data_IF_168555132973
#
_entry.id   IF_168555132973
#
_cell.length_a   1.000
_cell.length_b   1.000
_cell.length_c   1.000
_cell.angle_alpha   90.00
_cell.angle_beta   90.00
_cell.angle_gamma   90.00
#
_symmetry.space_group_name_H-M   'P 1'
#
loop_
_entity.id
_entity.type
_entity.pdbx_description
1 polymer ?
#
# COMPACT_ATOMS: atom_id res chain seq x y z
N UNK A 1 39.23 7.22 -18.41
CA UNK A 1 38.25 7.61 -18.13
C UNK A 1 37.23 7.02 -18.95
N UNK A 2 37.47 6.79 -20.57
CA UNK A 2 36.70 5.91 -21.20
C UNK A 2 36.33 5.04 -20.49
N UNK A 3 36.83 4.51 -19.32
CA UNK A 3 36.22 2.52 -18.59
C UNK A 3 35.12 3.32 -17.56
N UNK A 4 35.23 4.38 -16.91
CA UNK A 4 34.52 4.90 -15.92
C UNK A 4 32.73 5.57 -16.85
N UNK A 5 33.12 5.93 -17.97
CA UNK A 5 31.92 6.07 -18.21
C UNK A 5 30.99 5.17 -18.89
N UNK A 6 31.97 3.98 -19.15
CA UNK A 6 30.94 2.91 -19.80
C UNK A 6 30.50 1.92 -18.30
N UNK A 7 30.86 2.29 -17.27
CA UNK A 7 29.93 1.74 -15.92
C UNK A 7 29.17 2.93 -15.13
N UNK A 8 29.22 3.59 -15.94
CA UNK A 8 27.47 4.41 -15.36
C UNK A 8 26.43 4.38 -16.51
N UNK A 9 27.08 4.32 -17.67
CA UNK A 9 26.36 3.64 -19.10
C UNK A 9 25.50 2.62 -18.30
N UNK A 10 26.53 1.19 -18.04
CA UNK A 10 25.72 0.21 -17.62
C UNK A 10 24.87 0.38 -16.50
N UNK A 11 25.18 1.09 -15.19
CA UNK A 11 24.14 1.48 -14.10
C UNK A 11 22.95 2.02 -14.63
N UNK A 12 22.83 2.59 -15.80
CA UNK A 12 21.59 3.99 -15.95
C UNK A 12 20.97 3.05 -16.73
N UNK A 13 21.42 2.21 -17.72
CA UNK A 13 20.68 0.92 -18.81
C UNK A 13 20.34 0.02 -17.88
N UNK A 14 20.69 -0.39 -16.43
CA UNK A 14 20.00 -1.46 -15.58
C UNK A 14 19.15 -0.71 -14.69
N UNK A 15 19.09 0.19 -14.30
CA UNK A 15 18.15 1.33 -13.89
C UNK A 15 16.93 1.05 -15.11
N UNK A 16 16.85 1.76 -16.01
CA UNK A 16 15.80 1.67 -16.89
C UNK A 16 15.29 0.14 -17.58
N UNK A 17 16.15 -1.05 -17.52
CA UNK A 17 15.50 -1.77 -17.31
C UNK A 17 14.73 -2.36 -16.88
N UNK A 18 14.79 -2.20 -15.34
CA UNK A 18 14.43 -2.48 -14.22
C UNK A 18 13.25 -1.60 -14.00
N UNK A 19 13.25 -0.31 -14.12
CA UNK A 19 12.21 0.81 -14.59
C UNK A 19 11.10 0.10 -15.23
N UNK A 20 11.31 -0.35 -16.80
CA UNK A 20 10.51 -1.38 -17.65
C UNK A 20 9.65 -2.81 -17.78
N UNK A 21 10.81 -3.42 -16.59
CA UNK A 21 9.77 -4.70 -16.13
C UNK A 21 9.09 -4.57 -14.77
N UNK A 22 8.98 -3.54 -14.21
CA UNK A 22 7.65 -3.21 -13.35
C UNK A 22 6.09 -3.21 -13.96
N UNK A 23 6.20 -2.59 -15.38
CA UNK A 23 4.79 -2.47 -16.36
C UNK A 23 4.09 -3.78 -16.81
N UNK A 24 4.08 -4.92 -15.78
CA UNK A 24 3.37 -6.11 -16.26
C UNK A 24 2.12 -5.30 -16.47
N UNK A 25 1.52 -5.68 -17.65
CA UNK A 25 -0.18 -5.16 -17.42
C UNK A 25 -1.16 -6.10 -17.33
N UNK A 26 -1.70 -6.05 -15.89
CA UNK A 26 -2.62 -6.97 -15.13
C UNK A 26 -3.88 -6.73 -16.15
N UNK A 27 -4.45 -7.96 -15.81
CA UNK A 27 -5.57 -8.49 -16.38
C UNK A 27 -6.54 -7.06 -15.43
N UNK A 28 -7.15 -6.81 -16.15
CA UNK A 28 -8.57 -6.23 -15.13
C UNK A 28 -9.16 -6.25 -14.70
N UNK A 29 -8.86 -6.38 -13.13
CA UNK A 29 -10.22 -6.37 -11.84
C UNK A 29 -11.52 -6.31 -12.07
N UNK A 30 -12.22 -7.27 -11.82
CA UNK A 30 -14.06 -7.64 -11.96
C UNK A 30 -14.34 -6.21 -11.41
N UNK A 31 -14.97 -5.60 -11.57
CA UNK A 31 -15.83 -4.28 -11.05
C UNK A 31 -17.83 -4.46 -11.03
N UNK A 32 -17.82 -4.13 -9.51
CA UNK A 32 -19.31 -4.38 -9.32
C UNK A 32 -19.96 -3.22 -9.11
N UNK A 33 -21.15 -2.96 -9.62
CA UNK A 33 -21.75 -1.52 -9.77
C UNK A 33 -23.28 -1.85 -8.63
N UNK A 34 -23.75 -1.57 -7.81
CA UNK A 34 -24.98 -1.50 -7.34
C UNK A 34 -25.51 0.09 -7.85
N UNK A 35 -27.04 0.11 -8.07
CA UNK A 35 -27.76 1.58 -8.14
C UNK A 35 -29.60 1.08 -8.06
N UNK A 36 -29.48 1.94 -7.02
CA UNK A 36 -30.79 1.86 -6.71
C UNK A 36 -31.69 3.64 -7.69
N UNK A 37 -32.68 2.98 -7.74
CA UNK A 37 -33.78 4.21 -8.69
C UNK A 37 -32.99 4.61 -9.58
N UNK A 38 -31.90 4.21 -10.41
CA UNK A 38 -31.01 5.03 -11.59
C UNK A 38 -29.91 6.12 -10.50
N UNK A 39 -29.62 6.14 -9.60
CA UNK A 39 -28.52 6.57 -9.05
C UNK A 39 -27.52 5.31 -8.05
N UNK A 40 -26.62 5.17 -9.04
CA UNK A 40 -25.05 4.54 -8.59
C UNK A 40 -24.87 5.06 -7.10
N UNK A 41 -24.59 4.05 -6.12
CA UNK A 41 -24.20 4.67 -4.70
C UNK A 41 -23.13 3.50 -4.49
N UNK A 42 -23.02 2.53 -4.63
CA UNK A 42 -21.91 1.86 -4.57
C UNK A 42 -21.13 1.36 -5.98
N UNK A 43 -19.53 1.15 -5.71
CA UNK A 43 -19.06 0.69 -6.93
C UNK A 43 -17.66 0.03 -6.17
N UNK A 44 -17.55 -1.24 -6.18
CA UNK A 44 -16.34 -2.09 -6.07
C UNK A 44 -15.72 -2.84 -7.06
N UNK A 45 -14.35 -2.09 -7.04
CA UNK A 45 -13.77 -3.38 -8.26
C UNK A 45 -12.45 -3.83 -7.52
N UNK A 46 -11.91 -4.96 -7.88
CA UNK A 46 -11.25 -5.81 -6.79
C UNK A 46 -10.86 -7.29 -7.24
N UNK A 47 -9.39 -7.53 -7.05
CA UNK A 47 -9.01 -9.11 -8.00
C UNK A 47 -9.07 -9.64 -6.14
N UNK A 48 -9.63 -10.55 -6.09
CA UNK A 48 -10.38 -10.82 -4.89
C UNK A 48 -10.06 -12.65 -4.57
N UNK A 49 -9.25 -12.82 -3.40
CA UNK A 49 -8.76 -14.11 -3.48
C UNK A 49 -9.41 -14.59 -2.02
N UNK A 50 -10.34 -15.94 -1.47
CA UNK A 50 -10.53 -16.64 -0.37
C UNK A 50 -9.28 -17.26 0.15
N UNK A 51 -9.67 -17.58 1.28
CA UNK A 51 -8.83 -18.60 1.74
C UNK A 51 -9.58 -19.00 2.68
N UNK A 52 -9.91 -20.53 2.96
CA UNK A 52 -10.76 -20.97 3.39
C UNK A 52 -10.35 -22.30 4.47
N UNK A 53 -10.40 -22.09 5.66
CA UNK A 53 -10.45 -23.85 6.41
C UNK A 53 -11.80 -24.20 6.34
N UNK A 54 -11.58 -25.63 6.26
CA UNK A 54 -12.55 -26.98 5.96
C UNK A 54 -12.21 -28.03 7.09
N UNK A 55 -13.32 -29.33 7.07
CA UNK A 55 -13.08 -30.22 7.99
C UNK A 55 -13.62 -31.12 6.54
N UNK A 56 -12.62 -32.54 6.67
CA UNK A 56 -12.95 -33.53 5.27
C UNK A 56 -13.66 -34.93 6.19
N UNK A 57 -14.56 -35.53 5.80
CA UNK A 57 -14.85 -36.80 6.21
C UNK A 57 -14.02 -37.43 6.52
N UNK A 58 -13.90 -38.14 7.68
CA UNK A 58 -13.12 -39.06 8.01
C UNK A 58 -11.60 -38.19 8.46
N UNK A 59 -11.45 -37.31 7.94
CA UNK A 59 -9.68 -36.44 8.70
C UNK A 59 -10.07 -35.54 9.63
N UNK A 60 -9.16 -35.94 10.80
CA UNK A 60 -9.01 -34.99 11.61
C UNK A 60 -8.36 -33.29 11.60
N UNK A 61 -7.87 -32.80 10.75
CA UNK A 61 -6.93 -31.87 10.87
C UNK A 61 -7.67 -31.14 9.96
N UNK A 62 -7.65 -29.93 10.27
CA UNK A 62 -8.15 -29.07 8.86
C UNK A 62 -7.56 -28.57 7.74
N UNK A 63 -8.57 -28.64 6.75
CA UNK A 63 -7.37 -28.41 5.85
C UNK A 63 -7.97 -26.79 4.78
N UNK A 64 -6.96 -26.63 4.05
CA UNK A 64 -6.83 -25.27 3.87
C UNK A 64 -7.51 -25.06 2.17
N UNK A 65 -8.22 -24.66 1.43
CA UNK A 65 -8.73 -24.33 0.29
C UNK A 65 -8.61 -23.15 0.46
N UNK A 66 -7.56 -22.49 -1.50
CA UNK A 66 -7.52 -21.30 -2.03
C UNK A 66 -8.10 -21.01 -3.29
N UNK A 67 -8.63 -19.83 -3.52
CA UNK A 67 -9.33 -19.66 -4.43
C UNK A 67 -9.68 -18.16 -4.97
N UNK A 68 -9.53 -17.97 -5.97
CA UNK A 68 -9.87 -16.64 -6.73
C UNK A 68 -11.74 -16.53 -6.93
N UNK A 69 -12.63 -15.27 -6.12
CA UNK A 69 -13.43 -14.86 -6.53
C UNK A 69 -13.90 -15.14 -8.04
N UNK A 70 -14.90 -15.56 -8.82
CA UNK A 70 -15.58 -15.78 -10.21
C UNK A 70 -15.38 -14.59 -10.57
N UNK A 71 -14.86 -14.17 -11.38
CA UNK A 71 -15.04 -12.72 -12.69
C UNK A 71 -16.21 -12.64 -13.21
N UNK A 72 -17.25 -13.78 -13.30
CA UNK A 72 -18.25 -14.26 -14.20
C UNK A 72 -19.98 -13.76 -12.59
N UNK A 73 -19.06 -13.21 -11.44
CA UNK A 73 -19.79 -12.99 -10.48
C UNK A 73 -20.62 -11.68 -10.54
N UNK A 74 -21.73 -11.50 -9.84
CA UNK A 74 -22.88 -10.72 -10.31
C UNK A 74 -23.24 -9.98 -8.89
N UNK A 75 -23.97 -8.60 -9.47
CA UNK A 75 -24.50 -8.27 -8.17
C UNK A 75 -26.16 -8.71 -7.79
N UNK A 76 -26.24 -8.84 -6.60
CA UNK A 76 -27.39 -9.05 -6.44
C UNK A 76 -28.16 -8.04 -6.12
N UNK A 77 -29.11 -7.68 -6.64
CA UNK A 77 -30.07 -6.46 -6.51
C UNK A 77 -31.18 -6.70 -5.46
N UNK A 78 -31.74 -7.38 -4.95
CA UNK A 78 -32.78 -7.98 -3.99
C UNK A 78 -31.80 -7.76 -2.89
N UNK A 79 -30.17 -8.57 -2.64
CA UNK A 79 -29.27 -8.31 -0.98
C UNK A 79 -29.15 -6.84 -1.24
N UNK A 80 -28.28 -6.32 -1.97
CA UNK A 80 -28.02 -4.64 -1.90
C UNK A 80 -29.02 -3.65 -1.54
N UNK A 81 -28.29 -2.91 -1.23
CA UNK A 81 -29.26 -1.17 -1.31
C UNK A 81 -28.51 -0.32 -1.13
N UNK A 82 -28.70 0.81 -1.45
CA UNK A 82 -28.22 2.46 -1.21
C UNK A 82 -28.43 3.46 0.21
N UNK A 83 -29.16 2.50 1.21
CA UNK A 83 -29.85 3.28 2.18
C UNK A 83 -30.35 1.80 2.97
N UNK A 84 -30.05 1.17 3.75
CA UNK A 84 -30.61 0.45 5.28
C UNK A 84 -29.90 1.05 6.34
N UNK A 85 -30.54 0.43 7.83
CA UNK A 85 -30.42 0.08 8.78
C UNK A 85 -29.96 -1.51 9.04
N UNK A 86 -28.28 -1.67 9.27
CA UNK A 86 -28.12 -3.26 9.72
C UNK A 86 -27.94 -2.89 11.04
N UNK A 87 -29.18 -3.96 12.14
CA UNK A 87 -28.73 -3.95 13.43
C UNK A 87 -27.28 -5.08 13.56
N UNK A 88 -26.79 -4.31 14.53
CA UNK A 88 -25.34 -5.09 14.59
C UNK A 88 -25.10 -4.93 16.12
N UNK A 89 -25.56 -6.07 16.75
CA UNK A 89 -25.53 -6.61 18.28
C UNK A 89 -26.78 -5.38 18.89
N UNK A 90 -26.70 -4.62 19.52
CA UNK A 90 -27.73 -3.85 19.72
C UNK A 90 -28.02 -2.25 19.25
N UNK A 91 -27.06 -2.11 18.24
CA UNK A 91 -26.98 -0.94 17.52
C UNK A 91 -27.61 -0.60 16.44
N UNK A 92 -28.18 -0.02 15.57
CA UNK A 92 -28.81 0.27 13.99
C UNK A 92 -27.77 1.22 13.57
N UNK A 93 -26.76 0.76 12.65
CA UNK A 93 -25.95 1.74 11.82
C UNK A 93 -26.41 1.96 10.36
N UNK A 94 -26.13 2.87 10.33
CA UNK A 94 -26.74 3.89 8.95
C UNK A 94 -25.58 2.85 7.53
N UNK A 95 -26.14 2.23 6.82
CA UNK A 95 -25.30 0.99 6.28
C UNK A 95 -25.94 1.16 4.97
N UNK A 96 -24.64 1.20 3.71
CA UNK A 96 -24.80 0.75 2.28
C UNK A 96 -24.32 -0.36 2.20
N UNK A 97 -25.10 -1.37 1.46
CA UNK A 97 -24.75 -2.60 1.53
C UNK A 97 -24.56 -3.52 0.13
N UNK A 98 -23.84 -3.80 -0.21
CA UNK A 98 -23.23 -4.58 -1.71
C UNK A 98 -23.23 -6.17 -1.69
N UNK A 99 -23.84 -6.84 -2.01
CA UNK A 99 -23.90 -8.28 -2.06
C UNK A 99 -23.77 -8.82 -3.85
N UNK A 100 -23.00 -9.55 -3.34
CA UNK A 100 -22.56 -10.10 -4.81
C UNK A 100 -22.21 -11.60 -4.55
N UNK A 101 -23.01 -12.22 -5.74
CA UNK A 101 -23.12 -13.73 -5.75
C UNK A 101 -21.81 -14.44 -6.88
N UNK A 102 -21.27 -15.53 -6.84
CA UNK A 102 -20.67 -16.12 -7.72
C UNK A 102 -20.75 -16.48 -8.55
N UNK A 103 -21.48 -17.49 -9.11
CA UNK A 103 -22.01 -17.77 -10.49
C UNK A 103 -23.23 -18.31 -9.92
N UNK A 104 -24.23 -18.18 -10.41
CA UNK A 104 -25.86 -19.64 -10.82
C UNK A 104 -25.12 -21.19 -10.57
N UNK A 105 -23.96 -21.31 -11.27
CA UNK A 105 -23.64 -22.82 -10.74
C UNK A 105 -22.77 -23.20 -9.37
N UNK A 106 -22.70 -21.79 -9.25
CA UNK A 106 -22.19 -21.82 -7.22
C UNK A 106 -23.03 -21.63 -6.68
N UNK A 107 -24.28 -22.09 -6.27
CA UNK A 107 -25.28 -21.62 -5.39
C UNK A 107 -24.78 -21.94 -3.98
N UNK A 108 -25.37 -20.99 -2.89
CA UNK A 108 -25.00 -20.67 -1.68
C UNK A 108 -23.61 -19.98 -1.34
N UNK A 109 -22.65 -19.37 -2.55
CA UNK A 109 -21.80 -18.58 -2.17
C UNK A 109 -21.82 -16.89 -2.49
N UNK A 110 -21.67 -16.45 -1.58
CA UNK A 110 -21.86 -15.28 -1.62
C UNK A 110 -21.28 -14.13 -1.14
N UNK A 111 -20.80 -12.98 -1.22
CA UNK A 111 -19.87 -11.91 -0.25
C UNK A 111 -20.92 -10.71 -0.19
N UNK A 112 -21.12 -10.41 1.12
CA UNK A 112 -21.83 -9.07 1.52
C UNK A 112 -20.75 -8.30 2.02
N UNK A 113 -20.91 -6.87 1.53
CA UNK A 113 -20.28 -5.92 1.86
C UNK A 113 -20.60 -4.66 2.84
N UNK A 114 -20.56 -4.22 3.83
CA UNK A 114 -21.36 -3.09 4.62
C UNK A 114 -20.49 -1.89 4.49
N UNK A 115 -21.22 -0.64 4.43
CA UNK A 115 -20.12 0.54 4.54
C UNK A 115 -20.96 1.33 4.92
N UNK A 116 -19.97 2.65 5.48
CA UNK A 116 -21.30 3.25 7.11
C UNK A 116 -20.62 4.64 6.59
N UNK A 117 -21.04 5.73 6.86
CA UNK A 117 -20.97 7.19 7.03
C UNK A 117 -20.91 7.11 8.36
N UNK A 118 -21.48 6.62 9.66
CA UNK A 118 -21.50 6.80 10.52
C UNK A 118 -20.69 7.31 11.61
N UNK A 119 -20.74 8.93 11.81
CA UNK A 119 -19.41 9.15 12.48
C UNK A 119 -19.31 9.31 13.71
N UNK A 120 -20.90 8.78 14.45
CA UNK A 120 -20.64 8.68 15.50
C UNK A 120 -20.30 7.62 16.18
N UNK A 121 -20.35 6.64 15.39
CA UNK A 121 -19.62 5.00 15.79
C UNK A 121 -18.11 4.80 15.41
N UNK A 122 -18.04 5.04 13.95
CA UNK A 122 -16.72 5.32 13.71
C UNK A 122 -15.40 5.77 13.80
N UNK A 123 -16.27 7.21 13.90
CA UNK A 123 -15.69 8.50 14.49
C UNK A 123 -14.77 8.90 13.28
N UNK A 124 -15.47 8.36 11.93
CA UNK A 124 -15.44 9.28 10.87
C UNK A 124 -14.98 10.91 10.88
N UNK A 125 -14.35 11.23 9.54
CA UNK A 125 -14.59 13.07 9.76
C UNK A 125 -15.56 13.41 8.81
N UNK A 126 -16.41 14.42 9.00
CA UNK A 126 -17.62 14.63 7.77
C UNK A 126 -17.17 14.36 6.93
N UNK A 127 -18.41 13.66 5.97
CA UNK A 127 -18.54 13.31 4.45
C UNK A 127 -17.19 12.26 4.32
N UNK A 128 -16.68 11.53 5.13
CA UNK A 128 -16.27 10.09 4.87
C UNK A 128 -17.19 8.80 5.34
N UNK A 129 -16.65 8.24 4.58
CA UNK A 129 -17.09 6.98 4.44
C UNK A 129 -16.37 5.26 5.01
N UNK A 130 -16.49 4.58 5.46
CA UNK A 130 -15.76 3.10 5.52
C UNK A 130 -16.59 2.08 5.10
N UNK A 131 -15.57 1.01 4.44
CA UNK A 131 -15.94 -0.07 5.19
C UNK A 131 -16.25 -0.94 6.38
N UNK A 132 -17.28 -1.40 7.21
CA UNK A 132 -16.94 -1.53 8.74
C UNK A 132 -17.36 -3.39 8.89
N UNK A 133 -17.92 -3.89 7.36
CA UNK A 133 -18.01 -5.20 7.83
C UNK A 133 -17.94 -6.12 6.19
N UNK A 134 -17.85 -7.75 6.44
CA UNK A 134 -17.56 -8.32 5.33
C UNK A 134 -18.48 -9.92 5.59
N UNK A 135 -18.90 -10.25 5.03
CA UNK A 135 -19.42 -11.37 5.29
C UNK A 135 -19.73 -12.45 3.87
N UNK A 136 -19.10 -13.22 4.12
CA UNK A 136 -19.22 -14.15 3.35
C UNK A 136 -20.18 -16.08 3.31
N UNK A 137 -20.39 -16.18 2.84
CA UNK A 137 -21.64 -17.70 2.47
C UNK A 137 -21.03 -18.44 1.90
N UNK A 138 -20.39 -19.18 2.52
CA UNK A 138 -19.32 -20.28 2.03
C UNK A 138 -20.31 -21.30 2.15
N UNK A 139 -20.60 -22.64 0.67
CA UNK A 139 -21.58 -23.52 0.64
C UNK A 139 -20.44 -24.69 -0.22
N UNK A 140 -19.25 -25.23 0.86
CA UNK A 140 -18.47 -25.95 0.53
C UNK A 140 -18.73 -27.23 -0.45
N UNK A 141 -19.88 -27.61 -0.95
CA UNK A 141 -20.73 -28.70 -1.43
C UNK A 141 -20.70 -28.89 -3.13
N UNK A 142 -20.58 -27.37 -3.46
CA UNK A 142 -20.74 -26.51 -4.64
C UNK A 142 -19.49 -26.60 -5.43
N UNK A 143 -18.56 -26.86 -4.90
CA UNK A 143 -17.27 -26.49 -5.23
C UNK A 143 -15.83 -27.98 -4.84
N UNK A 144 -16.67 -29.04 -5.37
CA UNK A 144 -16.30 -30.21 -5.14
C UNK A 144 -14.35 -30.42 -5.65
N UNK A 145 -14.37 -29.46 -6.84
CA UNK A 145 -12.81 -29.57 -7.35
C UNK A 145 -11.93 -28.59 -6.24
N UNK A 146 -12.81 -27.92 -5.47
CA UNK A 146 -11.90 -27.64 -4.48
C UNK A 146 -11.76 -27.86 -2.97
N UNK A 147 -12.62 -28.13 -2.82
CA UNK A 147 -13.53 -28.89 -1.61
C UNK A 147 -13.61 -30.15 -1.86
N UNK A 148 -12.41 -31.19 -1.31
CA UNK A 148 -12.92 -32.49 -1.38
C UNK A 148 -13.83 -33.03 -0.40
N UNK A 149 -14.89 -33.74 -0.68
CA UNK A 149 -15.51 -34.54 0.61
C UNK A 149 -15.55 -33.65 2.09
N UNK A 150 -16.10 -32.37 1.91
CA UNK A 150 -16.62 -31.61 2.98
C UNK A 150 -17.28 -32.11 3.88
N UNK A 151 -17.56 -31.87 5.57
CA UNK A 151 -18.54 -32.56 6.21
C UNK A 151 -19.40 -32.00 5.92
N UNK A 152 -20.11 -31.31 5.08
CA UNK A 152 -21.41 -30.57 4.53
C UNK A 152 -22.43 -29.84 5.55
N UNK A 153 -21.62 -28.46 6.21
CA UNK A 153 -22.46 -27.17 6.54
C UNK A 153 -22.13 -25.94 5.70
N UNK A 154 -23.50 -25.38 5.18
CA UNK A 154 -22.90 -24.05 5.06
C UNK A 154 -22.51 -23.33 5.93
N UNK A 155 -21.40 -22.56 5.82
CA UNK A 155 -20.80 -21.39 7.13
C UNK A 155 -20.71 -20.36 6.24
N UNK A 156 -20.87 -19.45 7.34
CA UNK A 156 -21.45 -17.85 7.45
C UNK A 156 -19.97 -17.22 7.87
N UNK A 157 -19.23 -16.74 7.80
CA UNK A 157 -17.67 -15.98 8.03
C UNK A 157 -18.32 -14.56 8.17
N UNK A 158 -17.97 -14.08 9.26
CA UNK A 158 -18.22 -12.37 9.32
C UNK A 158 -17.09 -11.60 9.63
N UNK A 159 -16.28 -10.79 8.97
CA UNK A 159 -14.83 -10.39 9.09
C UNK A 159 -15.10 -10.06 11.06
N UNK A 160 -14.15 -9.81 11.48
CA UNK A 160 -13.71 -9.47 12.96
C UNK A 160 -14.11 -8.22 13.02
N UNK A 161 -14.76 -7.42 14.22
CA UNK A 161 -15.35 -6.30 13.99
C UNK A 161 -15.59 -5.84 15.90
N UNK A 162 -14.60 -5.70 16.83
CA UNK A 162 -14.79 -4.99 17.60
C UNK A 162 -15.30 -3.49 17.84
N UNK A 163 -16.38 -3.29 18.20
CA UNK A 163 -16.79 -2.14 18.40
C UNK A 163 -16.28 -1.07 19.66
N UNK A 164 -15.66 -1.63 20.90
CA UNK A 164 -14.91 -1.51 21.23
C UNK A 164 -13.48 -0.87 20.55
N UNK A 165 -12.99 -1.48 19.69
CA UNK A 165 -11.92 -1.39 18.95
C UNK A 165 -11.90 -1.23 17.47
N UNK A 166 -12.69 0.17 17.18
CA UNK A 166 -13.31 -0.05 15.59
C UNK A 166 -12.48 0.16 14.53
N UNK A 167 -10.52 0.10 14.65
CA UNK A 167 -9.56 0.10 14.06
C UNK A 167 -9.26 -0.79 13.09
N UNK A 168 -9.57 -2.02 13.12
CA UNK A 168 -8.98 -2.74 12.29
C UNK A 168 -9.28 -2.82 10.90
N UNK A 169 -10.44 -2.97 10.82
CA UNK A 169 -10.98 -3.30 9.39
C UNK A 169 -11.90 -1.61 8.85
N UNK A 170 -12.02 -1.15 9.53
CA UNK A 170 -12.86 0.24 9.22
C UNK A 170 -11.62 1.50 8.85
N UNK A 171 -10.16 1.56 9.85
CA UNK A 171 -9.11 1.76 9.23
C UNK A 171 -8.92 1.64 8.48
N UNK A 172 -8.81 0.53 7.59
CA UNK A 172 -8.32 -0.11 6.25
C UNK A 172 -8.90 0.28 5.24
N UNK A 173 -10.05 0.61 4.95
CA UNK A 173 -10.55 0.63 3.85
C UNK A 173 -11.97 2.37 4.25
N UNK A 174 -11.51 3.22 3.82
CA UNK A 174 -12.00 4.68 4.20
C UNK A 174 -11.53 5.60 3.32
N UNK A 175 -12.51 6.55 2.93
CA UNK A 175 -12.19 8.07 2.36
C UNK A 175 -13.43 8.55 2.37
N UNK A 176 -13.05 9.74 1.73
CA UNK A 176 -14.09 10.94 1.57
C UNK A 176 -14.98 10.41 0.36
N UNK A 177 -16.34 10.60 0.35
CA UNK A 177 -17.40 10.42 -0.57
C UNK A 177 -17.44 11.32 -1.39
N UNK A 178 -16.73 12.19 -1.51
CA UNK A 178 -16.41 12.71 -2.96
C UNK A 178 -15.03 12.19 -3.92
N UNK A 179 -14.63 11.19 -3.32
CA UNK A 179 -13.10 10.03 -3.76
C UNK A 179 -12.94 8.94 -3.50
N UNK A 180 -12.72 7.44 -4.66
CA UNK A 180 -12.57 6.33 -4.63
C UNK A 180 -11.87 5.86 -3.38
N UNK A 181 -11.60 5.09 -2.74
CA UNK A 181 -10.32 4.67 -2.28
C UNK A 181 -9.36 3.73 -3.02
N UNK A 182 -8.48 3.45 -3.20
CA UNK A 182 -7.36 3.19 -4.18
C UNK A 182 -6.13 2.30 -3.34
N UNK A 183 -6.25 1.12 -3.38
CA UNK A 183 -5.24 0.42 -2.77
C UNK A 183 -4.31 -0.86 -3.91
N UNK A 184 -4.03 -0.65 -4.57
CA UNK A 184 -2.78 -1.63 -5.43
C UNK A 184 -2.16 -2.86 -4.65
N UNK A 185 -1.71 -2.61 -3.43
CA UNK A 185 -1.24 -3.03 -2.41
C UNK A 185 -2.22 -4.26 -1.98
N UNK A 186 -1.97 -5.44 -1.87
CA UNK A 186 -2.69 -7.19 -1.32
C UNK A 186 -2.94 -6.01 0.28
N UNK A 187 -4.41 -6.19 0.26
CA UNK A 187 -4.93 -5.59 1.73
C UNK A 187 -5.44 -7.63 2.33
N UNK A 188 -5.45 -7.98 3.12
CA UNK A 188 -5.97 -9.78 3.43
C UNK A 188 -6.84 -9.17 5.32
N UNK A 189 -7.55 -9.70 5.01
CA UNK A 189 -8.79 -9.52 6.22
C UNK A 189 -9.19 -10.63 6.99
N UNK A 190 -9.10 -10.88 8.29
CA UNK A 190 -9.33 -12.26 8.41
C UNK A 190 -10.94 -12.34 9.25
N UNK A 191 -11.80 -13.60 8.77
CA UNK A 191 -12.68 -13.55 9.22
C UNK A 191 -13.28 -14.72 9.79
N UNK A 192 -14.20 -14.30 10.89
CA UNK A 192 -14.69 -15.27 11.53
C UNK A 192 -16.15 -16.14 11.85
N UNK A 193 -16.11 -17.52 11.73
CA UNK A 193 -17.26 -18.15 11.63
C UNK A 193 -18.38 -17.57 12.63
N UNK A 194 -19.82 -17.46 12.29
CA UNK A 194 -20.36 -17.09 12.92
C UNK A 194 -21.12 -18.27 14.26
N UNK A 195 -20.84 -19.62 14.15
CA UNK A 195 -21.05 -20.62 15.29
C UNK A 195 -20.02 -21.53 15.44
N UNK A 196 -18.72 -21.56 14.91
CA UNK A 196 -17.89 -22.50 15.26
C UNK A 196 -16.17 -22.21 15.29
N UNK A 197 -15.60 -21.44 16.24
CA UNK A 197 -14.23 -21.02 16.33
C UNK A 197 -13.17 -21.68 15.67
N UNK A 198 -12.90 -22.95 15.11
CA UNK A 198 -12.45 -23.47 14.68
C UNK A 198 -11.62 -23.32 12.96
N UNK A 199 -12.91 -22.86 12.40
CA UNK A 199 -12.84 -22.73 10.75
C UNK A 199 -12.06 -21.12 10.73
N UNK A 200 -10.91 -21.11 10.24
CA UNK A 200 -10.52 -20.09 9.83
C UNK A 200 -10.57 -19.49 8.47
N UNK A 201 -10.97 -18.11 8.12
CA UNK A 201 -11.22 -17.69 6.75
C UNK A 201 -10.56 -16.49 6.49
N UNK A 202 -10.05 -16.25 5.25
CA UNK A 202 -9.32 -14.77 5.07
C UNK A 202 -10.13 -14.33 3.71
N UNK A 203 -10.29 -12.96 3.35
CA UNK A 203 -10.33 -12.62 1.90
C UNK A 203 -8.99 -11.49 1.86
N UNK A 204 -8.40 -11.66 0.72
CA UNK A 204 -7.33 -10.91 0.33
C UNK A 204 -7.84 -10.27 -1.15
N UNK A 205 -7.68 -8.72 -0.78
CA UNK A 205 -7.78 -8.07 -1.75
C UNK A 205 -6.51 -7.41 -2.39
N UNK A 206 -6.57 -6.94 -3.70
CA UNK A 206 -5.20 -6.65 -4.89
C UNK A 206 -6.00 -5.43 -6.14
N UNK A 207 -5.43 -4.49 -6.03
CA UNK A 207 -5.98 -3.72 -6.60
C UNK A 207 -7.23 -3.26 -6.33
N UNK A 208 -7.27 -3.23 -5.11
CA UNK A 208 -9.19 -2.55 -4.48
C UNK A 208 -9.47 -1.48 -4.68
N UNK A 209 -10.76 -1.21 -5.34
CA UNK A 209 -10.77 0.26 -5.70
C UNK A 209 -12.50 0.53 -5.02
N UNK A 210 -13.19 1.32 -4.09
CA UNK A 210 -14.37 1.06 -3.79
C UNK A 210 -14.83 3.09 -3.78
N UNK A 211 -15.82 2.66 -3.87
CA UNK A 211 -16.78 4.46 -3.91
C UNK A 211 -18.17 3.77 -3.51
N UNK A 212 -18.47 4.78 -2.20
CA UNK A 212 -20.03 4.38 -2.20
C UNK A 212 -20.11 5.90 -0.95
N UNK A 213 -21.42 5.98 -0.84
CA UNK A 213 -22.30 7.14 -0.90
C UNK A 213 -22.11 8.29 -1.69
N UNK A 214 -22.16 7.82 -3.06
CA UNK A 214 -21.91 8.79 -3.90
C UNK A 214 -22.77 10.14 -3.88
N UNK A 215 -22.54 10.99 -3.51
CA UNK A 215 -23.32 12.85 -3.77
C UNK A 215 -23.01 13.07 -4.95
N UNK A 216 -24.07 13.14 -6.04
CA UNK A 216 -24.05 13.52 -6.97
C UNK A 216 -23.56 15.22 -6.57
N UNK A 217 -22.30 15.13 -7.64
CA UNK A 217 -21.77 16.89 -7.30
C UNK A 217 -22.81 17.73 -7.42
N UNK A 218 -23.65 18.28 -6.72
CA UNK A 218 -24.58 19.20 -6.45
C UNK A 218 -23.49 20.45 -7.87
N UNK A 219 -23.85 20.70 -9.01
CA UNK A 219 -23.20 21.68 -9.79
C UNK A 219 -23.46 22.94 -9.50
N UNK A 220 -22.03 23.29 -8.53
CA UNK A 220 -22.31 24.60 -8.22
C UNK A 220 -22.34 25.46 -9.45
N UNK A 221 -23.78 25.79 -9.54
CA UNK A 221 -23.98 27.17 -10.77
C UNK A 221 -23.34 28.47 -9.78
N UNK A 222 -22.17 28.39 -9.54
CA UNK A 222 -21.44 29.90 -8.99
C UNK A 222 -21.65 30.39 -10.53
N UNK A 223 -22.49 31.11 -10.59
CA UNK A 223 -22.70 32.57 -11.07
C UNK A 223 -24.12 33.28 -10.76
N UNK A 224 -24.01 34.34 -10.33
CA UNK A 224 -24.83 35.65 -10.56
C UNK A 224 -26.76 35.31 -10.11
N UNK A 225 -26.99 35.77 -9.62
CA UNK A 225 -28.40 35.74 -9.24
C UNK A 225 -28.71 37.12 -9.95
N UNK A 226 -29.64 36.81 -11.32
CA UNK A 226 -29.64 38.02 -12.05
C UNK A 226 -31.37 37.11 -12.06
N UNK A 227 -32.34 38.11 -11.15
CA UNK A 227 -34.17 38.12 -11.34
C UNK A 227 -34.37 39.00 -12.88
N UNK A 228 -35.01 37.90 -13.31
CA UNK A 228 -36.09 37.96 -14.46
C UNK A 228 -37.52 37.24 -14.78
N UNK A 229 -38.39 37.19 -14.50
CA UNK A 229 -39.51 36.84 -14.84
C UNK A 229 -39.44 35.98 -16.39
N UNK A 230 -40.50 35.16 -16.83
CA UNK A 230 -40.83 34.83 -18.03
C UNK A 230 -40.27 33.05 -18.52
N UNK A 231 -41.08 32.31 -17.92
CA UNK A 231 -42.20 31.29 -18.90
C UNK A 231 -41.15 30.88 -19.95
N UNK A 232 -40.17 30.15 -20.41
CA UNK A 232 -40.14 29.20 -21.08
C UNK A 232 -39.65 27.51 -20.68
N UNK A 233 -39.99 26.15 -21.27
CA UNK A 233 -40.07 25.08 -21.21
C UNK A 233 -39.32 24.44 -21.79
N UNK A 234 -37.92 24.97 -21.66
CA UNK A 234 -36.43 24.03 -21.72
C UNK A 234 -36.34 22.76 -21.14
N UNK A 235 -36.70 21.52 -21.26
CA UNK A 235 -35.86 20.43 -20.94
C UNK A 235 -34.69 20.38 -20.94
N UNK A 236 -34.03 20.54 -20.31
CA UNK A 236 -32.73 20.31 -20.05
C UNK A 236 -32.31 18.89 -19.97
N UNK A 237 -32.46 17.75 -21.26
CA UNK A 237 -31.44 16.93 -21.23
C UNK A 237 -30.36 17.34 -20.42
N UNK A 238 -29.95 17.20 -18.97
CA UNK A 238 -28.88 17.16 -18.33
C UNK A 238 -28.33 15.75 -18.67
N UNK A 239 -27.47 16.15 -19.58
CA UNK A 239 -26.21 14.73 -20.46
C UNK A 239 -26.13 14.26 -19.12
N UNK A 240 -26.38 12.77 -18.59
CA UNK A 240 -25.76 11.94 -17.47
C UNK A 240 -23.93 11.81 -17.86
N UNK A 241 -23.51 12.31 -17.58
CA UNK A 241 -21.90 12.59 -17.54
C UNK A 241 -21.68 11.28 -16.55
N UNK A 242 -21.03 10.41 -17.38
CA UNK A 242 -20.63 9.23 -17.75
C UNK A 242 -20.77 8.66 -16.13
N UNK A 243 -21.29 7.82 -15.59
CA UNK A 243 -21.96 6.80 -14.53
C UNK A 243 -20.58 5.80 -14.63
N UNK A 244 -20.35 5.58 -15.60
CA UNK A 244 -18.92 4.82 -15.64
C UNK A 244 -17.93 4.77 -14.96
N UNK A 245 -17.50 5.72 -14.47
CA UNK A 245 -16.34 6.22 -14.51
C UNK A 245 -16.09 6.39 -12.36
N UNK A 246 -15.22 5.89 -12.08
CA UNK A 246 -14.73 6.04 -10.57
C UNK A 246 -14.87 7.74 -10.44
N UNK A 247 -14.87 8.35 -9.37
CA UNK A 247 -14.07 9.45 -8.28
C UNK A 247 -12.80 9.51 -8.26
N UNK A 248 -12.03 10.25 -8.21
CA UNK A 248 -10.59 10.29 -7.88
C UNK A 248 -10.14 9.62 -6.94
N UNK A 249 -8.81 9.21 -7.22
CA UNK A 249 -8.26 8.30 -6.05
C UNK A 249 -7.87 8.90 -4.99
N UNK A 250 -8.12 8.25 -3.89
CA UNK A 250 -7.49 7.89 -2.65
C UNK A 250 -6.51 7.32 -2.17
N UNK A 251 -5.18 7.39 -2.09
CA UNK A 251 -4.48 6.07 -2.02
C UNK A 251 -4.61 5.54 -0.92
N UNK A 252 -4.71 4.01 -0.63
CA UNK A 252 -4.66 3.60 0.98
C UNK A 252 -3.72 3.94 1.91
N UNK A 253 -3.33 4.12 2.91
CA UNK A 253 -1.84 4.47 3.52
C UNK A 253 -0.73 3.15 3.83
N UNK A 254 -0.88 1.89 3.20
CA UNK A 254 -0.12 1.34 2.77
C UNK A 254 0.32 0.96 0.99
N UNK A 255 0.13 1.75 0.49
CA UNK A 255 0.39 2.19 -0.88
C UNK A 255 1.68 3.42 -0.72
N UNK A 256 2.14 3.96 0.22
CA UNK A 256 3.26 5.02 0.64
C UNK A 256 4.34 4.87 -0.56
N UNK A 257 4.31 4.36 -1.81
CA UNK A 257 5.57 3.93 -2.19
C UNK A 257 5.76 5.50 -3.31
N UNK A 258 5.08 6.16 -3.37
CA UNK A 258 4.93 7.59 -4.07
C UNK A 258 5.06 8.50 -2.85
N UNK A 259 5.14 8.22 -1.64
CA UNK A 259 5.65 9.37 -0.66
C UNK A 259 7.03 9.03 -0.04
N UNK A 260 7.35 7.40 0.02
CA UNK A 260 8.63 7.06 0.00
C UNK A 260 9.49 7.00 -1.40
N UNK A 261 9.13 7.14 -2.64
CA UNK A 261 9.89 7.38 -3.96
C UNK A 261 10.77 8.21 -3.23
N UNK A 262 10.45 9.67 -2.70
CA UNK A 262 11.28 10.60 -3.05
C UNK A 262 12.55 10.58 -1.68
N UNK A 263 12.15 9.81 -0.71
CA UNK A 263 13.52 9.74 0.40
C UNK A 263 14.16 8.74 -0.10
N UNK A 264 13.57 8.35 -0.64
CA UNK A 264 14.42 6.78 -1.76
C UNK A 264 15.87 7.43 -2.66
N UNK A 265 14.70 7.85 -3.80
CA UNK A 265 15.61 8.67 -4.69
C UNK A 265 17.09 9.73 -4.24
N UNK A 266 16.11 10.38 -3.10
CA UNK A 266 16.94 11.59 -2.58
C UNK A 266 18.39 10.59 -1.54
N UNK A 267 18.24 9.94 -0.80
CA UNK A 267 19.17 8.93 -0.24
C UNK A 267 20.09 8.26 -1.40
N UNK A 268 19.63 7.59 -2.51
CA UNK A 268 20.17 7.05 -3.28
C UNK A 268 21.49 7.97 -4.05
N UNK A 269 20.93 9.45 -4.57
CA UNK A 269 21.41 10.09 -4.86
C UNK A 269 22.58 10.61 -4.27
N UNK A 270 22.38 10.88 -2.75
CA UNK A 270 23.44 10.90 -1.92
C UNK A 270 24.36 9.92 -1.78
N UNK A 271 24.13 9.15 -1.59
CA UNK A 271 25.23 7.81 -1.71
C UNK A 271 26.45 8.17 -2.87
N UNK A 272 25.63 7.64 -3.51
CA UNK A 272 26.29 7.82 -5.01
C UNK A 272 27.29 9.25 -5.46
N UNK A 273 26.57 10.44 -4.78
CA UNK A 273 27.31 11.52 -4.62
C UNK A 273 28.66 10.94 -3.85
N UNK A 274 28.58 10.78 -2.70
CA UNK A 274 29.68 10.19 -1.41
C UNK A 274 30.54 9.39 -2.21
N UNK A 275 30.09 8.44 -3.25
CA UNK A 275 30.95 7.10 -3.59
C UNK A 275 31.82 7.80 -4.65
N UNK A 276 31.29 8.44 -5.42
CA UNK A 276 31.96 9.50 -6.74
C UNK A 276 32.56 10.59 -6.05
N UNK A 277 32.76 11.18 -4.90
CA UNK A 277 33.31 12.21 -4.48
C UNK A 277 34.49 11.54 -3.79
N UNK A 278 34.47 10.01 -3.32
CA UNK A 278 35.54 9.43 -2.55
C UNK A 278 36.38 9.20 -3.93
N UNK A 279 35.87 8.19 -4.56
CA UNK A 279 36.28 7.68 -6.03
C UNK A 279 37.25 9.03 -6.55
N UNK A 280 36.86 10.16 -7.00
CA UNK A 280 37.75 11.03 -6.92
C UNK A 280 38.74 11.90 -6.11
N UNK A 281 38.82 11.47 -5.15
CA UNK A 281 39.67 11.74 -4.03
C UNK A 281 40.68 10.42 -3.82
N UNK A 282 40.55 9.58 -4.59
CA UNK A 282 41.11 8.71 -4.01
C UNK A 282 42.12 8.38 -5.60
N UNK A 283 41.39 8.98 -6.52
CA UNK A 283 42.15 9.00 -8.09
C UNK A 283 43.12 10.40 -7.68
N UNK A 284 42.90 11.36 -7.45
CA UNK A 284 43.46 12.67 -7.36
C UNK A 284 45.00 12.37 -6.13
N UNK A 285 44.34 11.53 -5.82
CA UNK A 285 45.73 10.74 -4.08
C UNK A 285 46.22 9.90 -4.75
N UNK A 286 46.17 8.88 -5.88
CA UNK A 286 47.09 8.40 -6.52
C UNK A 286 47.76 9.27 -7.72
N UNK A 287 47.42 10.18 -8.38
CA UNK A 287 47.33 10.60 -9.61
C UNK A 287 48.96 11.67 -8.92
N UNK A 288 48.41 12.54 -7.54
CA UNK A 288 49.58 12.96 -7.20
C UNK A 288 50.91 12.40 -7.06
N UNK A 289 51.79 12.26 -7.82
CA UNK A 289 53.44 12.16 -7.72
C UNK A 289 53.42 12.89 -6.02
N UNK A 290 54.33 12.23 -5.20
CA UNK A 290 54.80 12.43 -4.44
C UNK A 290 55.44 14.11 -4.36
N UNK A 291 56.40 14.51 -5.65
CA UNK A 291 56.47 15.43 -6.09
C UNK A 291 55.67 16.70 -5.91
N UNK A 292 54.94 16.73 -6.04
CA UNK A 292 53.65 17.93 -5.61
C UNK A 292 53.35 17.90 -4.66
N UNK A 293 53.47 17.15 -3.74
CA UNK A 293 53.03 17.33 -2.53
C UNK A 293 54.59 17.76 -1.31
N UNK A 294 55.46 17.96 -1.71
CA UNK A 294 57.07 18.85 -1.80
C UNK A 294 56.67 20.42 -1.66
N UNK A 295 55.93 20.80 -2.66
CA UNK A 295 55.66 22.02 -3.39
C UNK A 295 54.44 22.76 -2.93
N UNK A 296 53.76 22.23 -2.36
CA UNK A 296 52.79 22.86 -1.22
C UNK A 296 53.05 22.68 -0.05
N UNK A 297 54.18 22.31 0.72
CA UNK A 297 54.63 22.39 1.98
C UNK A 297 56.04 22.45 1.93
N UNK A 298 56.87 23.76 1.35
CA UNK A 298 58.28 23.56 1.51
C UNK A 298 59.01 23.89 2.81
N UNK A 299 57.69 23.81 3.64
CA UNK A 299 57.98 23.71 5.57
C UNK A 299 57.55 22.61 6.51
N UNK A 300 57.32 21.21 5.63
CA UNK A 300 57.25 20.33 6.44
C UNK A 300 58.74 19.37 5.95
N UNK A 301 59.66 20.62 6.78
CA UNK A 301 60.86 19.78 7.41
C UNK A 301 59.95 19.00 8.79
N UNK A 302 59.91 17.63 8.56
CA UNK A 302 60.18 16.49 9.49
C UNK A 302 61.49 17.25 10.39
N UNK A 303 62.21 17.89 10.35
CA UNK A 303 63.09 18.43 11.27
C UNK A 303 62.38 18.42 12.46
N UNK A 304 62.22 17.00 13.18
CA UNK A 304 61.53 16.83 14.78
C UNK A 304 62.70 17.48 15.51
N UNK A 305 62.47 18.81 15.74
CA UNK A 305 63.52 19.74 16.46
C UNK A 305 63.86 19.14 18.32
N UNK A 306 62.24 18.21 18.40
CA UNK A 306 62.94 17.00 19.33
C UNK A 306 63.85 15.93 19.39
N UNK A 307 63.82 15.88 18.21
CA UNK A 307 64.88 14.58 17.76
C UNK A 307 66.65 15.02 18.00
N UNK A 308 66.95 16.49 17.78
CA UNK A 308 67.82 17.35 17.79
C UNK A 308 68.80 17.18 18.62
N UNK A 309 67.96 17.69 20.00
CA UNK A 309 68.01 17.91 20.96
C UNK A 309 68.17 16.59 22.18
N UNK A 310 67.91 15.50 22.00
CA UNK A 310 68.09 13.96 22.11
C UNK A 310 69.28 13.86 21.83
N UNK A 311 69.79 13.84 20.01
CA UNK A 311 70.90 13.49 19.87
C UNK A 311 72.16 14.47 20.80
N UNK A 312 71.63 15.75 20.76
CA UNK A 312 73.06 16.83 21.49
C UNK A 312 73.30 16.33 22.98
N UNK A 313 71.93 16.15 23.73
CA UNK A 313 72.43 15.30 24.44
C UNK A 313 73.15 13.39 24.88
N UNK A 314 72.98 12.87 23.71
CA UNK A 314 73.45 11.43 23.54
C UNK A 314 75.21 12.14 23.50
N UNK A 315 75.88 13.42 22.45
CA UNK A 315 76.75 13.28 22.68
C UNK A 315 77.52 14.34 23.40
N UNK A 316 77.09 14.89 24.63
CA UNK A 316 77.79 15.80 25.55
C UNK A 316 77.77 14.42 26.51
N UNK A 317 77.49 13.05 26.99
CA UNK A 317 77.38 12.24 27.85
C UNK A 317 78.60 11.34 27.48
N UNK A 318 79.09 10.77 26.44
CA UNK A 318 79.94 10.57 25.84
C UNK A 318 80.99 11.25 26.09
N UNK A 319 81.61 12.06 25.66
CA UNK A 319 82.64 13.59 25.71
C UNK A 319 83.03 13.45 27.66
N UNK A 320 81.63 13.20 27.98
CA UNK A 320 81.94 13.31 29.90
C UNK A 320 82.84 11.79 30.54
N UNK A 321 82.34 10.75 29.64
CA UNK A 321 82.70 9.44 30.26
C UNK A 321 84.30 9.08 29.54
N UNK A 322 84.61 9.86 28.37
CA UNK A 322 85.71 9.68 28.28
C UNK A 322 86.85 10.63 28.64
N UNK A 323 86.73 11.78 29.59
CA UNK A 323 87.23 12.27 30.30
C UNK A 323 88.31 11.57 31.23
N UNK A 324 86.89 10.65 31.97
CA UNK A 324 87.16 10.28 33.42
C UNK A 324 88.18 8.89 33.29
N UNK A 325 88.78 8.41 32.58
CA UNK A 325 89.88 7.08 32.03
C UNK A 325 91.22 7.80 31.66
N UNK A 326 91.56 9.08 32.37
CA UNK A 326 92.62 9.31 31.72
C UNK A 326 93.43 10.18 33.38
N UNK A 327 92.87 9.82 34.72
CA UNK A 327 93.79 9.40 36.06
C UNK A 327 93.59 8.38 36.82
N UNK A 328 93.88 7.29 35.94
CA UNK A 328 94.64 5.88 36.93
C UNK A 328 95.74 5.34 36.39
#
# INVERSE_FOLDING_TARGET
>A
MVQQLKMFFAVLLLIFTLYNELTIAATPAPVWTFSQNGNECIKLQADQKLTLAYFQVNKQPKVYAKFDVPSESSVDKDGSSCQMFNQVENMNISSQVLKINFDEKLPGWSIIYYFSDDSKIFKFDNGDFGLYRIVINANYTTMPDIFDNPVNHPVTYVSDFDLGDPKALVNSIYTTKTNSFFCPSKQKFVLIPNHDDLLEADITFKNLRVQAFVDKPVSQKSDHFKRSDSFFTEISHSRVEDSSKFQPKDYCPADQIKADLIPIIVGSVIVFLIVCNLIFYLIYRCRLTNEALTIVNNNSHFADSKYDHIIQEFHQQDIIAESSSLDH
#
